data_IF_669523996695
#
_entry.id   IF_669523996695
#
_cell.length_a   1.000
_cell.length_b   1.000
_cell.length_c   1.000
_cell.angle_alpha   90.00
_cell.angle_beta   90.00
_cell.angle_gamma   90.00
#
_symmetry.space_group_name_H-M   'P 1'
#
loop_
_entity.id
_entity.type
_entity.pdbx_description
1 polymer ?
#
# COMPACT_ATOMS: atom_id res chain seq x y z
N UNK A 1 5.48 4.16 24.06
CA UNK A 1 4.99 3.23 23.60
C UNK A 1 4.79 3.66 21.95
N UNK A 2 5.79 3.41 20.85
CA UNK A 2 5.64 4.07 19.60
C UNK A 2 3.90 3.88 18.88
N UNK A 3 3.72 5.11 18.65
CA UNK A 3 2.71 4.52 17.41
C UNK A 3 2.66 3.59 16.31
N UNK A 4 2.24 2.28 16.27
CA UNK A 4 2.71 1.84 14.74
C UNK A 4 1.00 2.23 13.79
N UNK A 5 1.10 2.88 12.52
CA UNK A 5 0.09 2.84 11.91
C UNK A 5 0.00 2.12 10.98
N UNK A 6 -1.42 1.76 10.57
CA UNK A 6 -1.53 0.96 9.43
C UNK A 6 -2.08 1.86 8.39
N UNK A 7 -1.50 1.76 7.11
CA UNK A 7 -2.16 1.98 6.02
C UNK A 7 -2.30 1.29 5.16
N UNK A 8 -4.11 1.02 4.73
CA UNK A 8 -4.78 0.44 3.40
C UNK A 8 -4.93 1.48 2.15
N UNK A 9 -3.83 1.16 1.15
CA UNK A 9 -4.41 1.94 0.33
C UNK A 9 -4.74 0.89 -1.15
N UNK A 10 -5.86 1.14 -1.65
CA UNK A 10 -6.36 0.60 -2.66
C UNK A 10 -5.80 1.23 -4.30
N UNK A 11 -5.05 0.69 -4.98
CA UNK A 11 -4.36 1.51 -5.86
C UNK A 11 -4.83 0.70 -7.48
N UNK A 12 -5.27 1.64 -8.32
CA UNK A 12 -5.82 1.39 -9.88
C UNK A 12 -4.75 1.20 -10.60
N UNK A 13 -4.40 -0.15 -11.48
CA UNK A 13 -3.59 0.25 -12.39
C UNK A 13 -4.55 -0.24 -13.51
N UNK A 14 -3.88 0.35 -14.77
CA UNK A 14 -4.27 0.21 -16.24
C UNK A 14 -5.04 1.06 -16.37
N UNK A 15 -4.56 2.72 -16.17
CA UNK A 15 -4.51 4.07 -16.37
C UNK A 15 -3.03 4.72 -16.57
N UNK A 16 -3.05 4.59 -17.58
CA UNK A 16 -1.66 5.18 -18.47
C UNK A 16 -0.65 4.47 -18.23
N UNK A 17 0.66 4.42 -17.93
CA UNK A 17 1.75 3.75 -18.38
C UNK A 17 1.84 2.75 -17.02
N UNK A 18 1.61 2.82 -16.10
CA UNK A 18 1.40 1.95 -14.56
C UNK A 18 1.06 0.13 -14.92
N UNK A 19 2.10 -0.32 -14.33
CA UNK A 19 1.89 -1.74 -14.80
C UNK A 19 2.08 -2.73 -13.02
N UNK A 20 1.95 -3.68 -13.15
CA UNK A 20 1.92 -4.33 -11.68
C UNK A 20 3.07 -4.99 -11.34
N UNK A 21 4.26 -5.10 -12.23
CA UNK A 21 5.33 -4.88 -12.52
C UNK A 21 6.54 -4.30 -11.31
N UNK A 22 6.23 -2.73 -12.48
CA UNK A 22 6.35 -1.99 -11.44
C UNK A 22 5.80 -0.94 -10.35
N UNK A 23 4.67 -1.82 -10.06
CA UNK A 23 4.00 -2.01 -8.88
C UNK A 23 4.81 -2.61 -7.49
N UNK A 24 5.20 -3.75 -7.74
CA UNK A 24 5.67 -4.85 -7.28
C UNK A 24 7.38 -4.34 -6.97
N UNK A 25 8.61 -3.39 -8.16
CA UNK A 25 9.57 -3.12 -7.91
C UNK A 25 9.19 -2.13 -6.83
N UNK A 26 8.03 -0.99 -6.80
CA UNK A 26 8.07 -0.04 -6.29
C UNK A 26 7.97 -0.58 -4.82
N UNK A 27 7.09 -1.05 -4.54
CA UNK A 27 6.98 -1.92 -3.32
C UNK A 27 8.62 -2.40 -2.52
N UNK A 28 8.97 -3.19 -3.68
CA UNK A 28 10.03 -3.71 -2.74
C UNK A 28 11.15 -2.80 -2.45
N UNK A 29 10.89 -1.00 -2.75
CA UNK A 29 12.38 -0.64 -2.09
C UNK A 29 11.84 -0.09 -0.87
N UNK A 30 10.42 -0.29 -0.16
CA UNK A 30 9.58 0.23 0.92
C UNK A 30 9.92 -0.86 1.97
N UNK A 31 10.10 0.15 3.33
CA UNK A 31 10.17 -0.88 4.44
C UNK A 31 8.97 -1.10 5.50
N UNK A 32 8.53 -1.41 5.77
CA UNK A 32 6.97 -1.99 6.46
C UNK A 32 6.11 -2.72 5.78
N UNK A 33 6.08 -2.98 4.82
CA UNK A 33 5.10 -3.62 4.28
C UNK A 33 4.50 -4.47 4.23
N UNK A 34 3.57 -4.93 5.07
CA UNK A 34 3.30 -5.93 6.48
C UNK A 34 2.06 -7.39 4.58
N UNK A 35 1.59 -6.11 3.69
CA UNK A 35 0.46 -7.27 3.17
C UNK A 35 0.22 -7.11 1.55
N UNK A 36 0.52 -7.65 0.76
CA UNK A 36 -0.29 -7.47 -0.66
C UNK A 36 -1.35 -8.40 -1.16
N UNK A 37 -2.56 -7.47 -1.39
CA UNK A 37 -3.50 -8.81 -1.91
C UNK A 37 -3.91 -8.22 -3.10
N UNK A 38 -3.85 -8.78 -4.04
CA UNK A 38 -4.76 -8.84 -5.43
C UNK A 38 -5.68 -9.13 -6.03
N UNK A 39 -6.60 -8.45 -5.97
CA UNK A 39 -7.90 -8.47 -6.04
C UNK A 39 -8.26 -8.52 -8.22
N UNK A 40 -8.48 -10.01 -7.92
CA UNK A 40 -8.85 -10.36 -9.56
C UNK A 40 -9.79 -9.85 -10.73
N UNK A 41 -9.90 -8.80 -10.34
CA UNK A 41 -10.55 -7.77 -11.19
C UNK A 41 -9.85 -6.79 -12.02
N UNK A 42 -9.12 -6.54 -13.01
CA UNK A 42 -7.90 -6.95 -13.63
C UNK A 42 -6.68 -5.51 -12.57
N UNK A 43 -7.31 -4.59 -12.25
CA UNK A 43 -6.72 -3.57 -11.97
C UNK A 43 -6.74 -3.15 -10.56
N UNK A 44 -7.21 -3.24 -9.75
CA UNK A 44 -6.89 -3.00 -7.87
C UNK A 44 -6.03 -3.89 -7.07
N UNK A 45 -5.27 -3.09 -6.76
CA UNK A 45 -4.19 -3.89 -5.57
C UNK A 45 -4.62 -3.37 -3.86
N UNK A 46 -4.08 -3.84 -3.57
CA UNK A 46 -4.60 -3.71 -2.22
C UNK A 46 -3.57 -3.79 -1.22
N UNK A 47 -2.77 -2.24 -0.74
CA UNK A 47 -1.60 -2.54 0.44
C UNK A 47 -1.35 -2.01 1.41
N UNK A 48 -1.04 -3.15 2.16
CA UNK A 48 -1.31 -2.53 3.98
C UNK A 48 0.55 -1.99 4.16
N UNK A 49 0.61 -0.90 4.77
CA UNK A 49 1.82 -0.68 5.03
C UNK A 49 1.89 0.55 6.06
N UNK A 50 2.97 0.01 6.88
CA UNK A 50 3.08 0.51 8.40
C UNK A 50 3.64 2.17 8.70
N UNK A 51 4.14 2.45 6.90
CA UNK A 51 4.81 3.83 6.55
C UNK A 51 3.65 4.24 5.52
N UNK A 52 3.84 5.79 5.76
CA UNK A 52 3.12 6.50 4.27
C UNK A 52 3.65 6.83 3.11
N UNK A 53 3.33 5.44 1.86
CA UNK A 53 3.91 5.87 0.84
C UNK A 53 3.06 6.47 -0.02
N UNK A 54 2.42 7.32 0.07
CA UNK A 54 1.37 8.43 -0.65
C UNK A 54 2.39 9.20 -1.51
N UNK A 55 3.53 9.40 -1.44
CA UNK A 55 3.99 10.32 -1.88
C UNK A 55 5.03 9.66 -2.92
N UNK A 56 5.23 8.32 -2.31
CA UNK A 56 6.13 7.68 -3.43
C UNK A 56 5.52 7.30 -4.27
N UNK A 57 4.00 6.61 -4.25
CA UNK A 57 2.81 6.50 -5.77
C UNK A 57 2.37 7.83 -6.35
N UNK A 58 2.38 8.75 -5.61
CA UNK A 58 2.47 9.47 -6.88
C UNK A 58 3.10 9.73 -7.09
N UNK A 59 4.50 10.54 -6.91
CA UNK A 59 6.28 10.26 -7.92
C UNK A 59 6.31 9.58 -9.11
N UNK A 60 5.34 7.78 -8.42
CA UNK A 60 5.40 6.89 -9.82
C UNK A 60 4.34 7.16 -10.57
N UNK A 61 3.47 7.91 -10.38
CA UNK A 61 2.43 8.13 -11.23
C UNK A 61 1.12 7.28 -10.97
N UNK A 62 1.06 6.21 -9.74
CA UNK A 62 0.06 5.44 -9.50
C UNK A 62 -1.26 6.22 -9.07
N UNK A 63 -2.43 5.42 -9.49
CA UNK A 63 -3.24 6.12 -8.98
C UNK A 63 -4.16 5.39 -7.57
N UNK A 64 -4.41 6.16 -6.38
CA UNK A 64 -4.60 5.21 -5.14
C UNK A 64 -5.58 6.06 -4.64
N UNK A 65 -6.50 5.23 -3.71
CA UNK A 65 -7.31 5.88 -2.39
C UNK A 65 -6.75 5.46 -0.92
N UNK A 66 -6.61 6.05 -0.32
CA UNK A 66 -6.41 5.40 1.05
C UNK A 66 -7.51 5.21 2.23
N UNK A 67 -7.90 3.87 2.20
CA UNK A 67 -9.05 3.66 2.44
C UNK A 67 -9.42 2.91 4.17
N UNK A 68 -8.04 3.32 4.57
CA UNK A 68 -7.69 3.35 6.25
C UNK A 68 -6.63 3.56 6.67
N UNK A 69 -6.63 4.40 7.75
CA UNK A 69 -5.09 5.19 8.84
C UNK A 69 -5.62 4.70 10.00
N UNK A 70 -5.50 3.27 10.47
CA UNK A 70 -5.51 2.97 11.68
C UNK A 70 -4.44 2.82 12.50
N UNK A 71 -4.85 3.60 13.70
CA UNK A 71 -3.08 3.08 15.24
C UNK A 71 -3.33 1.86 15.34
N UNK A 72 -2.82 0.82 15.09
CA UNK A 72 -2.60 -0.17 15.50
C UNK A 72 -2.01 0.07 16.76
N UNK A 73 -3.04 -0.72 18.23
CA UNK A 73 -2.86 -0.86 19.45
C UNK A 73 -1.75 -2.53 19.09
N UNK A 74 -0.81 -2.54 19.42
CA UNK A 74 -0.16 -3.86 19.86
C UNK A 74 -1.20 -4.82 21.08
N UNK A 75 -2.36 -5.37 20.42
CA UNK A 75 -2.86 -6.36 21.45
C UNK A 75 -1.82 -7.44 21.93
N UNK A 76 -2.29 -7.90 23.45
CA UNK A 76 -1.15 -8.63 24.20
C UNK A 76 -0.70 -9.54 22.92
N UNK A 77 0.23 -9.74 23.18
CA UNK A 77 0.66 -11.08 22.64
C UNK A 77 0.53 -12.26 23.64
N UNK A 78 -0.25 -12.98 23.19
CA UNK A 78 -0.70 -14.75 23.66
C UNK A 78 0.46 -15.46 23.40
#
# INVERSE_FOLDING_TARGET
MDKQFLYIYIIDLGHGNTSIEQLRETLSSVHGIRGKAFVRNPQTFIVHSETDISELLKNKGFVFTISEKGEVENGPNI
#
